data_IF_988557593920
#
_entry.id   IF_988557593920
#
_cell.length_a   1.000
_cell.length_b   1.000
_cell.length_c   1.000
_cell.angle_alpha   90.00
_cell.angle_beta   90.00
_cell.angle_gamma   90.00
#
_symmetry.space_group_name_H-M   'P 1'
#
loop_
_entity.id
_entity.type
_entity.pdbx_description
1 polymer ?
#
# COMPACT_ATOMS: atom_id res chain seq x y z
N UNK A 1 -2.35 -8.62 14.32
CA UNK A 1 -2.96 -8.47 13.21
C UNK A 1 -2.82 -7.90 11.71
N UNK A 2 -3.01 -8.50 10.92
CA UNK A 2 -2.55 -8.02 9.57
C UNK A 2 -2.74 -7.38 9.09
N UNK A 3 -3.09 -6.18 7.97
CA UNK A 3 -3.99 -5.68 7.64
C UNK A 3 -2.77 -5.28 6.57
N UNK A 4 -3.13 -5.50 5.22
CA UNK A 4 -2.53 -5.28 3.98
C UNK A 4 -3.66 -4.18 3.26
N UNK A 5 -2.86 -2.97 2.98
CA UNK A 5 -3.32 -1.90 2.00
C UNK A 5 -3.10 -1.36 0.93
N UNK A 6 -3.82 -1.81 -0.58
CA UNK A 6 -2.75 -2.48 -1.94
C UNK A 6 -4.45 -1.48 -2.46
N UNK A 7 -4.02 -1.04 -3.57
CA UNK A 7 -4.33 -0.56 -4.88
C UNK A 7 -3.47 0.24 -5.45
N UNK A 8 -4.00 1.26 -6.33
CA UNK A 8 -3.52 1.65 -7.58
C UNK A 8 -2.77 3.37 -6.54
N UNK A 9 -2.07 3.70 -7.22
CA UNK A 9 -1.33 5.20 -6.98
C UNK A 9 -2.70 6.22 -7.50
N UNK A 10 -2.26 6.89 -6.37
CA UNK A 10 -3.12 8.00 -6.13
C UNK A 10 -5.06 7.49 -4.90
N UNK A 11 -4.79 6.39 -5.28
CA UNK A 11 -6.09 5.60 -4.56
C UNK A 11 -6.38 5.84 -3.26
N UNK A 12 -5.32 6.17 -2.33
CA UNK A 12 -5.47 6.33 -0.94
C UNK A 12 -5.18 5.78 0.05
N UNK A 13 -4.34 4.25 -0.16
CA UNK A 13 -3.70 4.14 0.26
C UNK A 13 -2.52 4.40 1.94
N UNK A 14 -1.92 5.33 1.20
CA UNK A 14 -1.58 5.87 2.81
C UNK A 14 -2.38 6.75 3.64
N UNK A 15 -3.31 7.01 3.35
CA UNK A 15 -4.33 7.43 3.83
C UNK A 15 -5.35 6.51 5.06
N UNK A 16 -5.36 5.54 4.22
CA UNK A 16 -6.13 4.26 5.57
C UNK A 16 -4.88 4.18 5.81
N UNK A 17 -3.45 3.95 6.14
CA UNK A 17 -2.35 3.10 6.73
C UNK A 17 -1.98 4.63 7.81
N UNK A 18 -2.09 5.71 7.62
CA UNK A 18 -1.88 6.48 8.67
C UNK A 18 -2.94 6.94 9.74
N UNK A 19 -4.46 6.35 8.85
CA UNK A 19 -5.33 6.29 10.12
C UNK A 19 -5.05 4.70 11.06
N UNK A 20 -4.75 3.47 10.64
CA UNK A 20 -4.11 3.21 11.18
C UNK A 20 -3.05 3.01 12.17
N UNK A 21 -1.99 3.78 11.64
CA UNK A 21 -0.99 4.20 12.64
C UNK A 21 -1.10 4.93 13.85
N UNK A 22 -1.81 5.93 13.71
CA UNK A 22 -1.75 7.19 14.39
C UNK A 22 -3.17 6.61 15.13
N UNK A 23 -4.38 6.55 14.68
CA UNK A 23 -5.13 6.16 15.57
C UNK A 23 -5.58 4.71 16.21
N UNK A 24 -4.66 3.70 15.92
CA UNK A 24 -5.08 2.66 16.29
C UNK A 24 -3.69 1.49 16.58
N UNK A 25 -2.68 2.31 16.32
CA UNK A 25 -1.25 1.96 16.96
C UNK A 25 -0.45 1.21 15.71
N UNK A 26 -0.75 0.71 14.96
CA UNK A 26 -0.25 0.01 13.96
C UNK A 26 1.00 0.25 13.72
N UNK A 27 2.13 -0.56 13.51
CA UNK A 27 3.19 -0.72 13.01
C UNK A 27 3.25 -0.19 10.99
N UNK A 28 4.08 0.43 10.62
CA UNK A 28 3.35 1.02 9.22
C UNK A 28 4.43 0.41 8.38
N UNK A 29 4.57 -0.38 7.39
CA UNK A 29 5.61 -0.91 7.05
C UNK A 29 5.43 -0.25 5.29
N UNK A 30 6.15 0.47 4.51
CA UNK A 30 5.90 1.15 3.45
C UNK A 30 6.94 0.80 2.39
N UNK A 31 6.16 0.27 1.01
CA UNK A 31 7.13 -0.64 0.40
C UNK A 31 8.00 0.85 -0.52
N UNK A 32 7.49 1.86 -0.40
CA UNK A 32 8.17 3.14 -1.52
C UNK A 32 9.53 3.19 -0.15
N UNK A 33 9.20 3.02 1.17
CA UNK A 33 10.63 3.51 1.76
C UNK A 33 11.74 2.64 1.95
N UNK A 34 10.96 1.04 2.30
CA UNK A 34 11.74 0.19 2.33
C UNK A 34 12.35 0.29 1.11
N UNK A 35 12.00 -0.09 -0.45
CA UNK A 35 12.88 -0.04 -1.67
C UNK A 35 13.97 1.26 -1.24
N UNK A 36 13.64 2.45 -0.71
CA UNK A 36 14.64 3.23 -0.68
C UNK A 36 16.04 3.38 -0.03
N UNK A 37 15.05 2.24 1.15
CA UNK A 37 16.26 1.82 2.33
C UNK A 37 17.53 1.23 1.62
N UNK A 38 16.74 -0.03 1.09
CA UNK A 38 17.35 -1.08 0.55
C UNK A 38 18.14 -0.14 -0.66
N UNK A 39 18.35 0.45 -0.94
CA UNK A 39 18.61 1.38 -2.48
C UNK A 39 20.19 2.51 -1.63
N UNK A 40 19.95 2.26 -0.22
CA UNK A 40 20.97 3.52 0.18
C UNK A 40 20.33 5.19 -0.06
N UNK A 41 19.01 5.15 -0.26
CA UNK A 41 18.24 6.25 -0.63
C UNK A 41 17.90 7.25 0.87
N UNK A 42 17.42 8.34 0.75
CA UNK A 42 16.99 8.84 1.72
C UNK A 42 15.51 9.09 1.61
N UNK A 43 14.67 8.88 2.40
CA UNK A 43 12.90 8.56 2.25
C UNK A 43 12.61 10.24 0.96
N UNK A 44 12.78 10.73 1.05
CA UNK A 44 12.78 12.36 0.06
C UNK A 44 13.31 12.33 -1.15
N UNK A 45 14.38 11.74 -1.04
CA UNK A 45 14.86 11.27 -2.93
C UNK A 45 14.20 10.64 -3.47
N UNK A 46 14.06 10.99 -4.57
CA UNK A 46 13.47 10.82 -6.01
C UNK A 46 14.29 10.77 -7.04
N UNK A 47 13.60 9.42 -7.46
CA UNK A 47 14.88 9.24 -8.98
C UNK A 47 14.06 9.07 -10.11
N UNK A 48 14.36 9.51 -10.88
CA UNK A 48 13.65 10.13 -12.13
C UNK A 48 13.94 9.21 -13.20
N UNK A 49 13.55 7.63 -12.99
CA UNK A 49 13.39 6.31 -13.27
C UNK A 49 12.38 6.13 -14.34
N UNK A 50 12.93 5.64 -15.99
CA UNK A 50 11.51 5.06 -15.98
C UNK A 50 10.63 3.64 -15.42
N UNK A 51 8.94 3.44 -15.28
CA UNK A 51 8.81 2.22 -14.48
C UNK A 51 9.28 0.88 -14.85
N UNK A 52 9.35 0.35 -13.71
CA UNK A 52 10.05 -0.99 -14.04
C UNK A 52 11.24 -1.51 -14.34
N UNK A 53 12.50 0.17 -14.40
CA UNK A 53 13.40 0.02 -14.38
C UNK A 53 14.42 0.62 -13.22
N UNK A 54 15.64 -0.18 -13.13
CA UNK A 54 16.89 0.27 -11.58
C UNK A 54 16.47 -0.28 -10.55
N UNK A 55 15.91 0.93 -9.75
CA UNK A 55 14.90 -0.11 -8.61
C UNK A 55 13.78 -0.14 -8.64
N UNK A 56 13.25 -0.11 -9.36
CA UNK A 56 11.72 -0.66 -9.97
C UNK A 56 11.56 -1.91 -10.78
N UNK A 57 12.48 -2.48 -10.69
CA UNK A 57 12.71 -3.53 -11.76
C UNK A 57 12.10 -4.86 -10.67
N UNK A 58 11.87 -5.43 -11.92
CA UNK A 58 11.35 -6.83 -11.06
C UNK A 58 11.97 -7.44 -9.99
N UNK A 59 13.25 -7.38 -10.19
CA UNK A 59 14.26 -8.21 -9.19
C UNK A 59 14.47 -7.47 -7.94
N UNK A 60 14.71 -5.61 -7.84
CA UNK A 60 14.53 -4.80 -6.77
C UNK A 60 12.94 -5.01 -6.21
N UNK A 61 11.29 -5.27 -6.88
CA UNK A 61 10.47 -5.06 -6.27
C UNK A 61 10.39 -6.56 -5.64
N UNK A 62 11.03 -7.86 -5.93
CA UNK A 62 11.21 -8.75 -5.13
C UNK A 62 11.65 -8.87 -3.83
N UNK A 63 12.91 -8.35 -4.09
CA UNK A 63 13.32 -7.55 -2.52
C UNK A 63 12.83 -7.28 -1.42
N UNK A 64 12.05 -6.08 -1.95
CA UNK A 64 11.13 -5.05 -1.55
C UNK A 64 10.37 -5.70 -0.59
N UNK A 65 9.09 -6.53 -1.56
CA UNK A 65 8.36 -8.18 -0.80
C UNK A 65 8.81 -8.65 0.13
N UNK A 66 9.94 -8.97 -0.18
CA UNK A 66 10.36 -9.93 0.94
C UNK A 66 10.63 -9.56 2.37
N UNK A 67 11.53 -8.16 2.15
CA UNK A 67 11.88 -7.52 3.10
C UNK A 67 10.99 -6.90 4.01
N UNK A 68 9.63 -6.09 3.48
CA UNK A 68 8.45 -6.38 3.75
C UNK A 68 8.25 -7.44 4.52
N UNK A 69 7.79 -8.85 4.19
CA UNK A 69 7.08 -9.11 4.84
C UNK A 69 8.02 -10.23 6.04
N UNK A 70 9.46 -10.36 5.82
CA UNK A 70 10.47 -10.06 7.21
C UNK A 70 10.40 -9.55 8.18
N UNK A 71 10.18 -8.00 7.78
CA UNK A 71 9.97 -6.89 9.04
C UNK A 71 8.59 -7.27 9.80
N UNK A 72 7.34 -7.41 9.03
CA UNK A 72 5.75 -8.48 9.54
C UNK A 72 6.04 -9.01 10.12
N UNK A 73 7.06 -10.73 10.09
CA UNK A 73 6.82 -11.14 10.67
C UNK A 73 7.65 -10.80 11.90
N UNK A 74 8.36 -10.21 11.90
CA UNK A 74 9.90 -9.61 12.99
C UNK A 74 8.62 -9.37 13.88
N UNK A 75 7.56 -8.05 13.59
CA UNK A 75 6.96 -7.06 14.72
C UNK A 75 5.99 -7.60 14.90
N UNK A 76 4.99 -8.62 13.94
CA UNK A 76 4.06 -9.81 14.65
C UNK A 76 3.93 -10.74 15.95
N UNK A 77 5.61 -11.67 15.49
CA UNK A 77 6.36 -12.34 16.96
C UNK A 77 6.35 -11.18 18.14
N UNK A 78 6.51 -9.58 17.84
CA UNK A 78 6.42 -8.91 19.33
C UNK A 78 5.08 -8.67 19.92
N UNK A 79 4.13 -9.53 18.97
CA UNK A 79 2.58 -9.12 19.59
C UNK A 79 2.30 -7.65 19.02
N UNK A 80 2.79 -6.78 18.10
CA UNK A 80 2.53 -5.89 17.46
C UNK A 80 1.46 -6.14 15.94
N UNK A 81 1.09 -5.32 16.12
CA UNK A 81 -0.48 -5.09 14.63
C UNK A 81 0.14 -4.31 13.39
N UNK A 82 -0.05 -4.60 12.34
CA UNK A 82 1.18 -3.96 11.36
C UNK A 82 0.09 -3.61 10.09
N UNK A 83 0.73 -2.95 9.50
CA UNK A 83 -0.41 -2.21 8.57
C UNK A 83 0.53 -2.54 6.96
N UNK A 84 0.53 -3.45 6.10
CA UNK A 84 1.86 -3.24 4.58
C UNK A 84 0.85 -2.46 3.94
N UNK A 85 1.71 -1.33 3.44
CA UNK A 85 1.27 -0.60 2.11
C UNK A 85 2.05 -0.62 0.84
N UNK A 86 1.53 -1.06 0.14
CA UNK A 86 1.85 -0.91 -1.09
C UNK A 86 0.64 -1.54 -2.30
N UNK A 87 1.03 -1.64 -3.54
CA UNK A 87 0.39 -1.67 -4.07
C UNK A 87 0.00 -2.94 -4.51
N UNK A 88 0.33 -3.94 -4.08
CA UNK A 88 0.09 -5.32 -4.21
C UNK A 88 -0.44 -5.54 -5.66
N UNK A 89 0.57 -5.76 -6.43
CA UNK A 89 -0.23 -4.94 -8.05
C UNK A 89 -0.34 -6.83 -8.33
N UNK A 90 0.29 -7.78 -8.00
CA UNK A 90 0.70 -8.77 -8.83
C UNK A 90 0.30 -10.23 -7.88
N UNK A 91 -0.27 -11.34 -8.41
CA UNK A 91 -0.99 -12.47 -7.49
C UNK A 91 0.12 -12.79 -6.48
N UNK A 92 1.48 -13.22 -6.56
CA UNK A 92 2.91 -13.83 -6.24
C UNK A 92 2.92 -12.69 -4.73
N UNK A 93 2.69 -11.30 -4.87
CA UNK A 93 2.84 -10.44 -3.66
C UNK A 93 1.73 -10.76 -3.09
N UNK A 94 0.67 -10.76 -3.47
CA UNK A 94 -0.44 -11.32 -1.85
C UNK A 94 -0.28 -12.57 -0.99
N UNK A 95 -0.10 -13.66 -2.54
CA UNK A 95 -0.01 -14.90 -2.05
C UNK A 95 1.35 -15.13 -0.62
N UNK A 96 2.43 -14.10 -0.80
CA UNK A 96 3.44 -14.26 0.20
C UNK A 96 3.15 -14.22 1.35
N UNK A 97 1.68 -12.79 1.75
CA UNK A 97 1.11 -12.68 2.82
C UNK A 97 0.33 -13.49 3.18
N UNK A 98 -0.51 -13.75 2.25
CA UNK A 98 -1.37 -14.57 2.49
C UNK A 98 -1.34 -16.32 2.87
N UNK A 99 0.30 -16.73 2.98
CA UNK A 99 0.73 -18.06 2.92
C UNK A 99 1.65 -17.94 4.21
N UNK A 100 1.94 -16.42 4.31
CA UNK A 100 2.49 -16.55 5.98
C UNK A 100 1.38 -15.99 7.07
N UNK A 101 0.45 -15.23 6.75
CA UNK A 101 -0.97 -14.78 7.42
C UNK A 101 -1.97 -15.24 6.73
N UNK A 102 -2.11 -16.33 7.25
CA UNK A 102 -3.83 -16.68 6.73
C UNK A 102 -5.17 -16.21 7.12
N UNK A 103 -4.67 -15.31 7.91
CA UNK A 103 -6.15 -14.57 8.43
C UNK A 103 -6.10 -12.85 8.09
N UNK A 104 -4.58 -12.68 7.30
CA UNK A 104 -4.32 -11.18 7.17
C UNK A 104 -5.74 -10.50 6.22
N UNK A 105 -6.03 -9.53 6.41
CA UNK A 105 -6.80 -8.99 6.39
C UNK A 105 -6.74 -7.62 4.43
N UNK A 106 -7.07 -7.56 3.73
CA UNK A 106 -7.06 -7.24 2.65
C UNK A 106 -7.76 -5.88 1.62
N UNK A 107 -7.30 -4.49 2.32
CA UNK A 107 -7.96 -3.58 1.54
C UNK A 107 -7.78 -2.91 0.56
N UNK A 108 -8.95 -2.81 -0.37
CA UNK A 108 -8.25 -2.08 -1.67
C UNK A 108 -8.72 -0.63 -1.23
N UNK A 109 -7.85 0.22 -1.24
CA UNK A 109 -8.24 1.78 -1.78
C UNK A 109 -8.57 1.58 -2.73
N UNK A 110 -9.64 2.58 -2.62
CA UNK A 110 -10.80 2.88 -4.48
C UNK A 110 -10.70 4.36 -3.83
N UNK A 111 -10.81 4.93 -5.19
CA UNK A 111 -11.18 6.28 -5.59
C UNK A 111 -11.40 6.40 -6.89
N UNK A 112 -12.57 7.31 -7.78
CA UNK A 112 -12.74 7.42 -8.77
C UNK A 112 -11.75 8.28 -9.65
N UNK A 113 -11.42 7.71 -11.05
CA UNK A 113 -10.39 7.87 -11.58
C UNK A 113 -10.63 9.82 -11.92
N UNK A 114 -11.44 10.51 -12.09
CA UNK A 114 -11.48 12.03 -11.76
C UNK A 114 -10.58 12.15 -10.23
N UNK A 115 -10.89 12.00 -9.28
CA UNK A 115 -10.19 11.82 -7.68
C UNK A 115 -8.51 11.82 -8.04
N UNK A 116 -8.64 10.32 -8.53
CA UNK A 116 -7.15 9.65 -8.85
C UNK A 116 -6.54 10.76 -9.03
N UNK A 117 -6.66 11.67 -10.76
CA UNK A 117 -5.95 12.34 -11.30
C UNK A 117 -5.67 13.40 -10.51
N UNK A 118 -6.60 14.37 -9.82
CA UNK A 118 -6.67 15.29 -9.26
C UNK A 118 -5.95 15.32 -8.22
N UNK A 119 -5.42 14.04 -7.33
CA UNK A 119 -4.42 13.81 -5.92
C UNK A 119 -3.48 14.32 -6.78
N UNK A 120 -3.32 12.82 -7.94
CA UNK A 120 -1.55 12.94 -8.68
C UNK A 120 -1.27 14.53 -9.12
N UNK A 121 -2.21 15.01 -9.84
CA UNK A 121 -2.02 16.64 -10.05
C UNK A 121 -1.65 17.28 -9.33
N UNK A 122 -2.52 17.56 -7.77
CA UNK A 122 -1.94 18.29 -6.93
C UNK A 122 -0.64 17.69 -5.89
N UNK A 123 0.12 17.22 -6.43
CA UNK A 123 1.14 16.64 -5.57
C UNK A 123 2.29 17.71 -6.16
N UNK A 124 3.17 18.40 -5.17
CA UNK A 124 3.78 19.22 -5.38
C UNK A 124 4.98 19.02 -6.53
N UNK A 125 5.23 18.02 -6.86
CA UNK A 125 6.46 17.64 -7.76
C UNK A 125 5.77 16.38 -8.46
N UNK A 126 4.81 16.97 -9.01
CA UNK A 126 4.16 15.60 -9.90
C UNK A 126 4.82 16.02 -11.73
N UNK A 127 5.09 14.65 -11.77
CA UNK A 127 5.94 14.88 -12.96
C UNK A 127 4.44 13.97 -14.04
N UNK A 128 4.33 13.85 -15.28
CA UNK A 128 3.80 13.13 -16.09
C UNK A 128 3.86 11.73 -15.60
N UNK A 129 5.62 11.63 -15.16
CA UNK A 129 5.50 9.84 -15.25
C UNK A 129 4.29 9.52 -13.59
N UNK A 130 4.19 10.52 -13.05
CA UNK A 130 3.01 9.73 -11.93
C UNK A 130 1.87 9.44 -12.54
N UNK A 131 1.05 9.89 -13.58
CA UNK A 131 -0.26 9.90 -14.43
C UNK A 131 0.29 8.40 -14.96
N UNK A 132 1.47 8.24 -15.71
CA UNK A 132 1.74 7.15 -16.39
C UNK A 132 1.67 6.14 -15.53
N UNK A 133 2.39 6.04 -14.68
CA UNK A 133 2.79 4.86 -13.79
C UNK A 133 1.06 4.30 -12.91
N UNK A 134 0.02 5.53 -13.13
CA UNK A 134 -1.11 4.87 -12.44
C UNK A 134 -1.44 4.17 -13.40
N UNK A 135 -1.78 4.38 -14.99
CA UNK A 135 -2.41 4.17 -16.18
C UNK A 135 -1.63 3.07 -16.47
N UNK A 136 -0.31 2.43 -16.11
CA UNK A 136 0.40 1.34 -16.21
C UNK A 136 -0.27 -0.12 -15.46
N UNK A 137 -0.12 0.64 -14.26
CA UNK A 137 -0.66 0.07 -13.00
C UNK A 137 -2.22 -0.68 -13.18
N UNK A 138 -3.05 0.39 -13.58
CA UNK A 138 -4.50 0.65 -14.41
C UNK A 138 -4.51 -0.76 -15.01
N UNK A 139 -4.12 -0.69 -16.06
CA UNK A 139 -4.18 -1.97 -17.40
C UNK A 139 -4.04 -3.07 -16.75
N UNK A 140 -2.92 -3.23 -15.84
CA UNK A 140 -2.51 -5.23 -15.13
C UNK A 140 -3.71 -5.20 -14.03
N UNK A 141 -3.99 -4.43 -13.77
CA UNK A 141 -5.03 -4.53 -12.02
C UNK A 141 -5.67 -5.58 -12.35
N UNK A 142 -5.86 -6.36 -11.63
CA UNK A 142 -7.27 -7.40 -11.23
C UNK A 142 -7.36 -7.34 -9.46
N UNK A 143 -8.61 -7.09 -9.21
CA UNK A 143 -8.67 -7.13 -7.63
C UNK A 143 -9.09 -8.34 -7.09
N UNK A 144 -8.61 -8.97 -6.18
CA UNK A 144 -8.94 -10.02 -5.77
C UNK A 144 -10.21 -10.04 -4.97
N UNK A 145 -10.86 -11.03 -5.46
CA UNK A 145 -11.87 -10.95 -4.46
C UNK A 145 -12.40 -11.45 -2.88
N UNK A 146 -11.20 -11.85 -2.62
CA UNK A 146 -11.00 -11.40 -1.18
C UNK A 146 -10.63 -10.32 -0.34
N UNK A 147 -10.26 -9.01 -1.26
CA UNK A 147 -10.07 -7.68 -0.88
C UNK A 147 -11.39 -6.82 -0.41
N UNK A 148 -11.99 -6.38 0.80
CA UNK A 148 -12.98 -5.29 0.97
C UNK A 148 -12.21 -4.11 0.20
N UNK A 149 -13.37 -3.21 -0.54
CA UNK A 149 -12.92 -1.98 -1.00
C UNK A 149 -13.53 -1.27 -0.23
N UNK A 150 -12.42 -0.59 -0.23
CA UNK A 150 -12.69 0.79 0.78
C UNK A 150 -12.68 2.24 0.13
N UNK A 151 -13.45 3.04 0.36
CA UNK A 151 -13.89 4.64 -0.72
C UNK A 151 -13.12 5.38 0.30
N UNK A 152 -11.84 6.15 -0.34
CA UNK A 152 -10.54 6.86 0.37
C UNK A 152 -11.75 8.34 -0.05
N UNK A 153 -12.60 8.50 -0.40
CA UNK A 153 -13.41 9.73 -0.61
C UNK A 153 -14.23 10.23 0.30
N UNK A 154 -13.27 10.31 1.72
CA UNK A 154 -13.84 10.35 2.87
C UNK A 154 -13.38 11.37 3.87
N UNK A 155 -13.97 11.73 4.61
CA UNK A 155 -12.95 13.01 6.02
C UNK A 155 -12.98 11.53 6.63
N UNK A 156 -11.38 12.05 7.00
CA UNK A 156 -10.66 11.20 8.39
C UNK A 156 -11.60 10.43 9.41
N UNK A 157 -12.30 11.04 9.78
CA UNK A 157 -13.22 10.66 10.75
C UNK A 157 -14.10 9.67 10.14
N UNK A 158 -15.03 10.01 8.85
CA UNK A 158 -15.60 8.77 8.35
C UNK A 158 -15.15 7.20 7.96
N UNK A 159 -13.60 7.87 7.22
CA UNK A 159 -12.67 6.78 7.17
C UNK A 159 -12.05 5.84 8.49
N UNK A 160 -12.04 6.43 9.23
CA UNK A 160 -11.88 5.90 10.66
C UNK A 160 -12.71 4.87 11.22
N UNK A 161 -14.28 5.82 11.37
CA UNK A 161 -15.48 4.73 11.62
C UNK A 161 -15.48 3.48 10.44
N UNK A 162 -15.51 3.62 9.37
CA UNK A 162 -15.09 2.12 8.66
C UNK A 162 -14.47 1.40 8.57
N UNK A 163 -12.97 1.81 9.16
CA UNK A 163 -11.64 0.93 9.43
C UNK A 163 -12.24 0.07 10.62
N UNK A 164 -12.67 1.30 11.77
CA UNK A 164 -13.15 0.60 13.27
C UNK A 164 -14.35 -0.59 12.90
N UNK A 165 -15.65 -0.42 12.13
CA UNK A 165 -15.88 -1.54 12.01
C UNK A 165 -15.72 -2.85 11.16
N UNK A 166 -14.67 -2.84 10.27
CA UNK A 166 -13.95 -3.64 9.75
C UNK A 166 -12.90 -4.75 10.49
N UNK A 167 -12.34 -3.86 11.38
CA UNK A 167 -11.32 -4.53 11.93
C UNK A 167 -11.56 -5.28 13.12
N UNK A 168 -12.52 -4.08 14.27
CA UNK A 168 -13.32 -4.78 15.60
C UNK A 168 -15.00 -4.72 15.69
N UNK A 169 -15.31 -4.88 14.58
CA UNK A 169 -16.74 -5.01 14.84
C UNK A 169 -17.30 -6.44 14.08
N UNK A 170 -16.14 -7.51 13.81
CA UNK A 170 -17.03 -8.54 12.97
C UNK A 170 -17.67 -8.88 13.73
N UNK A 171 -18.70 -9.15 13.39
CA UNK A 171 -19.85 -10.32 14.16
C UNK A 171 -19.42 -11.48 13.11
#
# INVERSE_FOLDING_TARGET
MIVVVMGLSGGGKSYIASILHEDFGFEWLRSDLIRKELAGLKPTQKLDLPYGEGIYSPQWTMRVYEEMLKRAKELSNMGKDVVLDATFLEDWQRQMVRSAFPEALFLLAYADEEEILRRLRSRVDISDANVEVYRKQKEKFVAPHYATVVNTQKSREELKAVLQRLLFERG
#
